data_IF_478898045444
#
_entry.id   IF_478898045444
#
_cell.length_a   1.000
_cell.length_b   1.000
_cell.length_c   1.000
_cell.angle_alpha   90.00
_cell.angle_beta   90.00
_cell.angle_gamma   90.00
#
_symmetry.space_group_name_H-M   'P 1'
#
loop_
_entity.id
_entity.type
_entity.pdbx_description
1 polymer ?
#
# COMPACT_ATOMS: atom_id res chain seq x y z
N UNK A 1 -10.37 21.79 -9.62
CA UNK A 1 -8.79 21.39 -8.86
C UNK A 1 -9.30 19.68 -9.34
N UNK A 2 -8.04 19.46 -9.75
CA UNK A 2 -7.72 17.62 -9.42
C UNK A 2 -7.83 17.10 -8.81
N UNK A 3 -8.14 15.81 -8.69
CA UNK A 3 -8.25 15.17 -7.38
C UNK A 3 -6.64 14.84 -7.20
N UNK A 4 -5.87 14.25 -7.98
CA UNK A 4 -4.66 14.04 -7.54
C UNK A 4 -3.75 15.15 -7.01
N UNK A 5 -4.29 16.63 -7.25
CA UNK A 5 -3.56 17.62 -6.41
C UNK A 5 -3.75 17.22 -5.30
N UNK A 6 -5.43 16.90 -4.86
CA UNK A 6 -5.45 16.85 -3.46
C UNK A 6 -5.01 15.93 -2.62
N UNK A 7 -4.78 14.66 -3.15
CA UNK A 7 -4.74 13.37 -2.97
C UNK A 7 -2.82 13.36 -2.31
N UNK A 8 -1.59 13.99 -3.44
CA UNK A 8 -0.55 13.83 -3.43
C UNK A 8 -0.06 14.35 -1.89
N UNK A 9 -0.99 15.00 -1.05
CA UNK A 9 -0.26 15.61 0.06
C UNK A 9 -0.42 14.67 0.89
N UNK A 10 -1.60 14.18 1.11
CA UNK A 10 -2.56 13.16 2.12
C UNK A 10 -1.43 11.74 1.56
N UNK A 11 -1.19 11.41 0.51
CA UNK A 11 -0.39 10.12 0.14
C UNK A 11 0.95 10.37 1.34
N UNK A 12 1.69 11.36 0.53
CA UNK A 12 3.07 11.46 1.01
C UNK A 12 3.27 11.83 2.28
N UNK A 13 2.08 12.41 3.00
CA UNK A 13 1.97 11.95 4.72
C UNK A 13 1.95 10.71 4.83
N UNK A 14 1.39 9.78 4.75
CA UNK A 14 0.88 8.74 4.71
C UNK A 14 2.37 7.87 4.80
N UNK A 15 3.44 7.90 3.35
CA UNK A 15 4.27 7.18 3.52
C UNK A 15 5.49 8.15 3.95
N UNK A 16 5.03 8.91 4.83
CA UNK A 16 6.13 9.56 5.88
C UNK A 16 7.61 8.54 5.93
N UNK A 17 7.55 7.32 6.40
CA UNK A 17 8.43 6.24 7.09
C UNK A 17 9.23 5.67 5.64
N UNK A 18 10.23 5.39 6.16
CA UNK A 18 11.43 5.18 4.72
C UNK A 18 10.79 3.73 4.33
N UNK A 19 10.13 3.11 5.00
CA UNK A 19 9.70 1.61 5.02
C UNK A 19 8.28 1.61 4.05
N UNK A 20 7.55 2.94 3.86
CA UNK A 20 6.42 2.95 3.27
C UNK A 20 6.65 3.62 1.89
N UNK A 21 5.74 3.26 0.95
CA UNK A 21 5.89 4.17 -0.60
C UNK A 21 4.49 3.76 -1.20
N UNK A 22 4.36 5.12 -1.84
CA UNK A 22 3.19 5.47 -2.29
C UNK A 22 3.18 6.20 -4.17
N UNK A 23 2.43 5.76 -4.42
CA UNK A 23 2.29 6.22 -5.72
C UNK A 23 1.14 6.04 -6.09
N UNK A 24 0.26 7.08 -7.48
CA UNK A 24 -0.92 7.50 -7.53
C UNK A 24 -0.83 8.42 -8.94
N UNK A 25 -1.56 8.31 -9.86
CA UNK A 25 -1.83 8.82 -10.74
C UNK A 25 -3.08 8.13 -11.66
N UNK A 26 -3.08 9.19 -12.55
CA UNK A 26 -4.62 8.79 -14.10
C UNK A 26 -4.03 7.37 -14.18
N UNK A 27 -5.50 6.63 -14.64
CA UNK A 27 -5.34 5.67 -15.16
C UNK A 27 -4.95 5.46 -16.64
N UNK A 28 -3.95 4.44 -16.99
CA UNK A 28 -3.46 4.68 -18.53
C UNK A 28 -3.62 3.16 -18.97
N UNK A 29 -2.95 2.82 -19.88
CA UNK A 29 -2.26 1.37 -20.58
C UNK A 29 -2.24 0.80 -19.38
N UNK A 30 -1.05 1.21 -18.46
CA UNK A 30 -0.69 0.38 -16.83
C UNK A 30 -2.02 -0.44 -16.32
N UNK A 31 -2.14 -1.80 -16.03
CA UNK A 31 -2.90 -1.45 -14.65
C UNK A 31 -2.59 -1.72 -13.48
N UNK A 32 -3.42 -1.57 -12.76
CA UNK A 32 -2.77 -1.62 -10.67
C UNK A 32 -2.11 -2.32 -10.84
N UNK A 33 -1.86 -3.30 -10.97
CA UNK A 33 -1.13 -4.65 -11.05
C UNK A 33 0.52 -4.59 -11.00
N UNK A 34 0.59 -3.97 -12.73
CA UNK A 34 1.55 -3.38 -12.98
C UNK A 34 2.06 -2.17 -12.50
N UNK A 35 1.44 -1.10 -11.74
CA UNK A 35 2.26 -0.11 -11.38
C UNK A 35 2.45 -0.61 -9.61
N UNK A 36 2.21 -1.36 -8.93
CA UNK A 36 1.97 -2.09 -7.90
C UNK A 36 3.64 -2.81 -8.57
N UNK A 37 3.77 -3.60 -9.25
CA UNK A 37 5.17 -4.17 -9.57
C UNK A 37 6.51 -3.12 -9.62
N UNK A 38 6.00 -2.37 -10.36
CA UNK A 38 7.15 -1.05 -10.86
C UNK A 38 7.68 -0.73 -9.51
N UNK A 39 6.48 -0.25 -8.08
CA UNK A 39 6.59 0.31 -7.13
C UNK A 39 7.65 -0.75 -6.10
N UNK A 40 7.10 -1.95 -6.21
CA UNK A 40 7.19 -3.34 -5.66
C UNK A 40 9.67 -3.18 -6.05
N UNK A 41 9.61 -3.19 -6.61
CA UNK A 41 10.95 -3.31 -7.93
C UNK A 41 11.72 -2.11 -6.75
N UNK A 42 11.12 -0.91 -7.19
CA UNK A 42 11.65 0.40 -6.36
C UNK A 42 12.16 -0.17 -4.84
N UNK A 43 11.01 -0.71 -4.05
CA UNK A 43 11.21 -0.95 -2.99
C UNK A 43 11.77 -1.81 -2.31
N UNK A 44 12.53 -2.97 -3.60
CA UNK A 44 13.28 -4.10 -3.61
C UNK A 44 14.86 -3.64 -3.41
N UNK A 45 14.84 -2.60 -4.62
CA UNK A 45 16.41 -1.94 -4.81
C UNK A 45 16.83 -1.07 -3.72
N UNK A 46 16.29 -0.26 -2.59
CA UNK A 46 16.66 0.67 -1.66
C UNK A 46 16.45 0.12 -0.67
N UNK A 47 16.05 -1.51 -0.25
CA UNK A 47 15.91 -2.25 0.85
C UNK A 47 16.83 -3.56 0.96
N UNK A 48 17.24 -3.64 -0.94
CA UNK A 48 18.10 -4.93 -1.01
C UNK A 48 19.16 -5.38 0.42
N UNK A 49 19.55 -4.68 1.12
CA UNK A 49 20.10 -4.99 2.34
C UNK A 49 19.44 -5.64 3.38
N UNK A 50 18.45 -5.76 2.72
CA UNK A 50 16.93 -6.15 4.19
C UNK A 50 16.32 -7.40 3.84
N UNK A 51 16.39 -8.04 2.44
CA UNK A 51 16.04 -9.06 2.57
C UNK A 51 16.44 -10.21 2.63
N UNK A 52 14.79 -11.52 2.61
CA UNK A 52 14.86 -12.39 3.20
C UNK A 52 16.08 -13.10 1.98
N UNK A 53 17.40 -13.96 2.99
CA UNK A 53 17.78 -14.66 2.20
C UNK A 53 17.75 -15.79 1.66
N UNK A 54 18.09 -15.56 0.57
CA UNK A 54 16.81 -17.27 -0.63
C UNK A 54 15.71 -16.34 -1.12
N UNK A 55 15.18 -15.19 -0.70
CA UNK A 55 13.70 -15.38 -1.23
C UNK A 55 14.40 -14.84 -2.34
N UNK A 56 13.10 -14.75 -3.38
CA UNK A 56 12.77 -14.51 -4.83
C UNK A 56 11.62 -13.71 -4.69
N UNK A 57 11.60 -12.20 -5.53
CA UNK A 57 10.50 -10.98 -5.31
C UNK A 57 9.97 -11.65 -6.76
N UNK A 58 8.90 -11.09 -6.65
CA UNK A 58 7.50 -11.55 -8.07
C UNK A 58 8.49 -10.92 -9.19
N UNK A 59 7.97 -11.92 -10.29
CA UNK A 59 8.58 -12.24 -11.58
C UNK A 59 8.26 -11.34 -12.79
N UNK A 60 6.71 -10.93 -11.87
CA UNK A 60 5.71 -10.35 -12.96
C UNK A 60 4.60 -9.70 -12.36
N UNK A 61 3.76 -8.88 -13.10
CA UNK A 61 2.37 -7.77 -12.52
C UNK A 61 2.19 -9.24 -12.23
N UNK A 62 1.66 -10.30 -13.23
CA UNK A 62 0.82 -11.49 -12.59
C UNK A 62 1.04 -12.33 -11.48
N UNK A 63 2.17 -12.49 -11.19
CA UNK A 63 2.01 -13.02 -9.40
C UNK A 63 1.57 -11.91 -8.77
N UNK A 64 2.16 -10.75 -8.56
CA UNK A 64 1.37 -9.53 -8.05
C UNK A 64 -0.60 -10.10 -7.68
N UNK A 65 -0.71 -9.68 -8.99
CA UNK A 65 -1.94 -9.55 -9.40
C UNK A 65 -2.73 -10.56 -8.56
N UNK A 66 -2.23 -11.92 -8.55
CA UNK A 66 -2.88 -13.29 -7.76
C UNK A 66 -2.85 -13.15 -6.29
N UNK A 67 -2.10 -12.50 -6.06
CA UNK A 67 -1.90 -11.90 -4.12
C UNK A 67 -2.78 -11.13 -4.06
N UNK A 68 -3.66 -10.16 -4.72
CA UNK A 68 -4.90 -8.94 -4.32
C UNK A 68 -6.24 -9.94 -4.06
N UNK A 69 -6.95 -8.98 -3.06
CA UNK A 69 -7.96 -9.70 -2.74
C UNK A 69 -8.95 -8.40 -2.58
N UNK A 70 -10.18 -8.60 -2.88
CA UNK A 70 -11.36 -7.00 -2.88
C UNK A 70 -11.23 -7.10 -0.99
N UNK A 71 -11.60 -5.62 -0.96
CA UNK A 71 -11.52 -4.71 0.30
C UNK A 71 -12.34 -3.98 0.35
N UNK A 72 -13.60 -3.84 1.61
CA UNK A 72 -14.40 -2.86 1.58
C UNK A 72 -13.38 -1.69 1.75
N UNK A 73 -13.99 -0.10 1.89
CA UNK A 73 -13.57 1.29 1.89
C UNK A 73 -13.16 0.99 3.48
N UNK A 74 -13.87 0.62 4.37
CA UNK A 74 -13.61 0.86 5.67
C UNK A 74 -12.18 -0.10 6.13
N UNK A 75 -12.22 -1.50 5.67
CA UNK A 75 -10.92 -2.06 5.44
C UNK A 75 -9.96 -1.45 5.05
N UNK A 76 -9.87 -0.81 3.61
CA UNK A 76 -9.19 0.03 3.14
C UNK A 76 -8.06 1.33 3.90
N UNK A 77 -9.53 1.57 4.73
CA UNK A 77 -9.15 3.12 5.16
C UNK A 77 -8.05 2.37 6.61
N UNK A 78 -8.72 1.70 7.42
CA UNK A 78 -7.67 0.76 8.63
C UNK A 78 -6.60 0.53 8.00
N UNK A 79 -6.14 -0.41 7.23
CA UNK A 79 -5.21 -0.79 6.51
C UNK A 79 -4.05 0.39 6.27
N UNK A 80 -4.39 1.77 5.28
CA UNK A 80 -3.79 2.72 5.12
C UNK A 80 -3.17 3.27 6.40
N UNK A 81 -4.16 3.58 7.33
CA UNK A 81 -3.96 4.10 8.98
C UNK A 81 -2.72 3.23 9.07
N UNK A 82 -2.65 1.85 9.41
CA UNK A 82 -1.76 0.88 10.32
C UNK A 82 -0.46 0.59 9.59
N UNK A 83 -0.67 0.78 8.15
CA UNK A 83 0.68 1.00 7.48
C UNK A 83 1.82 2.36 7.43
N UNK A 84 1.02 3.09 7.84
CA UNK A 84 1.28 4.24 7.98
C UNK A 84 1.86 4.74 9.55
N UNK A 85 0.88 4.23 10.35
CA UNK A 85 0.92 4.40 11.99
C UNK A 85 2.01 3.31 12.98
N UNK A 86 1.92 2.45 12.35
CA UNK A 86 2.54 1.48 13.21
C UNK A 86 3.80 0.91 12.21
N UNK A 87 4.86 0.13 12.68
CA UNK A 87 5.88 -0.75 12.27
C UNK A 87 5.26 -2.07 12.29
N UNK A 88 5.67 -2.54 10.81
CA UNK A 88 4.99 -4.10 10.40
C UNK A 88 5.40 -5.25 11.43
N UNK A 89 6.64 -4.92 11.64
CA UNK A 89 7.37 -6.21 12.03
C UNK A 89 7.01 -5.88 13.49
N UNK A 90 7.29 -5.14 14.30
CA UNK A 90 6.60 -3.96 16.22
C UNK A 90 5.28 -3.46 15.66
N UNK A 91 4.37 -4.28 15.41
CA UNK A 91 3.06 -3.40 15.42
C UNK A 91 2.71 -2.51 16.69
N UNK A 92 2.93 -2.96 17.62
CA UNK A 92 2.91 -1.86 18.68
C UNK A 92 3.74 -0.83 18.60
N UNK A 93 4.66 -0.76 18.27
CA UNK A 93 5.71 0.54 17.79
C UNK A 93 4.94 1.30 16.83
N UNK A 94 4.72 2.69 17.65
CA UNK A 94 4.32 3.85 16.64
C UNK A 94 5.23 4.55 15.90
N UNK A 95 4.80 4.47 14.78
CA UNK A 95 6.10 5.28 13.75
C UNK A 95 5.48 7.12 13.52
N UNK A 96 3.74 6.98 13.53
CA UNK A 96 3.02 8.64 13.23
C UNK A 96 2.01 8.36 14.46
N UNK A 97 1.77 9.63 14.71
CA UNK A 97 0.02 9.76 15.17
C UNK A 97 -0.49 8.91 14.31
N UNK A 98 -1.45 7.94 15.49
CA UNK A 98 -2.62 7.29 14.33
C UNK A 98 -4.07 7.77 13.86
N UNK A 99 -4.79 8.47 14.93
CA UNK A 99 -5.46 9.95 14.60
C UNK A 99 -5.17 10.60 13.46
N UNK A 100 -3.72 11.22 13.51
CA UNK A 100 -3.87 12.34 11.86
C UNK A 100 -3.54 11.07 10.50
N UNK A 101 -2.66 9.57 10.76
CA UNK A 101 -3.07 8.82 9.91
C UNK A 101 -4.42 8.39 9.17
N UNK A 102 -5.00 7.88 10.37
CA UNK A 102 -7.16 7.73 10.06
C UNK A 102 -7.64 9.04 9.33
N UNK A 103 -7.09 10.55 9.36
CA UNK A 103 -7.79 11.42 8.99
C UNK A 103 -7.55 11.40 7.27
N UNK A 104 -5.95 11.58 7.39
CA UNK A 104 -5.02 11.18 5.96
C UNK A 104 -6.17 9.92 5.27
N UNK A 105 -6.30 9.22 5.46
CA UNK A 105 -6.43 7.81 4.82
C UNK A 105 -7.94 8.05 4.32
N UNK A 106 -9.04 8.51 5.73
CA UNK A 106 -10.12 8.91 5.28
C UNK A 106 -10.26 10.00 4.14
N UNK A 107 -9.44 10.80 4.12
CA UNK A 107 -9.96 11.87 3.04
C UNK A 107 -9.03 11.09 2.06
N UNK A 108 -8.33 10.59 1.71
CA UNK A 108 -7.86 9.85 0.23
C UNK A 108 -9.29 9.22 -0.45
N UNK A 109 -10.15 8.35 0.48
CA UNK A 109 -11.10 7.26 0.12
C UNK A 109 -12.10 8.55 -0.06
N UNK A 110 -12.53 9.48 0.46
CA UNK A 110 -13.54 10.09 0.16
C UNK A 110 -13.44 10.95 -1.23
N UNK A 111 -11.85 11.59 -1.05
CA UNK A 111 -12.02 12.21 -2.56
C UNK A 111 -12.34 10.93 -3.82
N UNK A 112 -11.25 9.93 -3.83
CA UNK A 112 -11.99 9.03 -4.31
C UNK A 112 -13.32 8.08 -4.96
N UNK A 113 -14.06 8.68 -3.86
CA UNK A 113 -15.63 8.20 -3.96
C UNK A 113 -15.57 6.65 -3.98
N UNK A 114 -17.23 6.63 -3.67
CA UNK A 114 -18.01 4.94 -3.47
C UNK A 114 -17.66 4.36 -4.33
N UNK A 115 -17.58 4.72 -5.71
CA UNK A 115 -16.82 3.64 -6.81
C UNK A 115 -15.69 2.62 -6.85
N UNK A 116 -14.88 3.28 -5.72
CA UNK A 116 -13.11 2.72 -5.86
C UNK A 116 -13.71 1.51 -5.47
N UNK A 117 -12.37 0.68 -5.89
CA UNK A 117 -11.99 -0.75 -6.02
C UNK A 117 -11.05 -0.66 -4.76
N UNK A 118 -11.20 -1.33 -4.33
CA UNK A 118 -9.93 -1.56 -3.39
C UNK A 118 -9.47 -2.73 -3.21
N UNK A 119 -7.95 -2.96 -3.43
CA UNK A 119 -7.58 -4.16 -3.17
C UNK A 119 -6.06 -4.43 -2.14
N UNK A 120 -6.02 -5.53 -1.09
CA UNK A 120 -4.75 -5.49 -1.06
C UNK A 120 -4.45 -7.48 -0.79
N UNK A 121 -3.30 -7.22 -0.41
CA UNK A 121 -2.78 -8.74 -0.22
C UNK A 121 -2.60 -9.44 1.05
N UNK A 122 -3.48 -8.13 1.71
CA UNK A 122 -4.07 -9.26 3.18
C UNK A 122 -5.32 -10.00 3.55
N UNK A 123 -5.42 -10.93 4.73
CA UNK A 123 -6.59 -11.39 4.67
C UNK A 123 -7.98 -10.44 5.34
N UNK A 124 -7.18 -9.27 5.81
CA UNK A 124 -8.18 -8.53 6.55
C UNK A 124 -7.18 -6.99 6.76
N UNK A 125 -7.62 -6.00 7.07
CA UNK A 125 -7.86 -4.77 7.75
C UNK A 125 -6.47 -4.71 9.35
N UNK A 126 -6.83 -5.67 9.76
CA UNK A 126 -6.10 -6.02 11.26
C UNK A 126 -5.15 -6.28 11.76
N UNK A 127 -4.00 -6.39 12.36
CA UNK A 127 -3.27 -6.69 12.76
C UNK A 127 -2.79 -8.27 13.06
N UNK A 128 -1.92 -9.09 12.70
CA UNK A 128 -1.54 -10.61 12.55
C UNK A 128 -2.61 -11.47 11.66
N UNK A 129 -2.88 -10.57 10.81
CA UNK A 129 -3.35 -11.46 9.42
C UNK A 129 -2.86 -11.71 8.58
N UNK A 130 -2.98 -13.20 7.98
CA UNK A 130 -2.12 -13.77 7.14
C UNK A 130 -2.19 -12.98 5.56
N UNK A 131 -1.01 -12.92 4.88
CA UNK A 131 -0.83 -12.18 3.49
C UNK A 131 0.08 -12.96 2.74
N UNK A 132 -0.66 -12.51 1.27
CA UNK A 132 0.16 -13.15 0.34
C UNK A 132 1.62 -12.59 0.21
N UNK A 133 3.01 -12.99 0.03
CA UNK A 133 4.06 -12.10 0.00
C UNK A 133 4.05 -11.04 -1.75
N UNK A 134 3.43 -10.08 -1.76
CA UNK A 134 4.21 -9.40 -3.46
C UNK A 134 5.39 -8.79 -3.06
N UNK A 135 6.79 -8.99 -2.14
CA UNK A 135 7.72 -8.20 -2.32
C UNK A 135 8.95 -9.97 -1.75
N UNK A 136 10.33 -9.78 -1.78
CA UNK A 136 10.93 -10.63 -1.47
C UNK A 136 11.02 -10.58 0.25
N UNK A 137 10.85 -9.60 0.65
CA UNK A 137 10.59 -9.04 2.41
C UNK A 137 9.98 -9.80 3.23
N UNK A 138 10.27 -9.25 4.52
CA UNK A 138 9.47 -10.72 5.26
C UNK A 138 8.22 -10.60 5.64
N UNK A 139 7.64 -9.41 5.50
CA UNK A 139 6.70 -8.98 5.76
C UNK A 139 6.12 -7.39 4.70
N UNK A 140 5.04 -8.13 3.91
CA UNK A 140 4.32 -6.47 3.27
C UNK A 140 3.00 -6.55 3.20
N UNK A 141 2.54 -5.26 2.96
CA UNK A 141 1.01 -4.77 2.64
C UNK A 141 0.75 -4.09 1.97
N UNK A 142 0.14 -4.25 1.07
CA UNK A 142 -0.40 -3.54 -0.10
C UNK A 142 -1.86 -3.18 -0.02
N UNK A 143 -1.93 -1.81 -0.52
CA UNK A 143 -3.29 -1.09 -0.15
C UNK A 143 -3.37 -0.53 -1.54
N UNK A 144 -4.68 -0.83 -2.52
CA UNK A 144 -4.91 -0.27 -3.79
C UNK A 144 -6.09 0.07 -4.18
N UNK A 145 -6.48 1.52 -4.90
CA UNK A 145 -7.61 2.09 -4.97
C UNK A 145 -7.80 2.70 -6.27
N UNK A 146 -8.93 2.13 -6.82
CA UNK A 146 -8.90 2.57 -8.50
C UNK A 146 -10.47 3.36 -8.43
N UNK A 147 -10.51 3.81 -8.84
CA UNK A 147 -11.57 4.53 -10.19
C UNK A 147 -11.61 4.29 -11.59
N UNK A 148 -12.80 4.26 -12.35
CA UNK A 148 -12.51 4.99 -13.61
C UNK A 148 -11.12 5.64 -14.20
N UNK A 149 -10.78 6.62 -13.28
CA UNK A 149 -9.85 7.71 -13.53
C UNK A 149 -8.46 8.00 -13.14
N UNK A 150 -8.50 7.13 -11.74
CA UNK A 150 -7.33 7.21 -10.69
C UNK A 150 -7.18 6.21 -10.22
N UNK A 151 -5.88 6.30 -9.55
CA UNK A 151 -5.18 5.30 -8.77
C UNK A 151 -4.29 5.60 -7.68
N UNK A 152 -4.58 5.12 -6.66
CA UNK A 152 -3.82 4.94 -5.55
C UNK A 152 -2.90 3.89 -5.25
N UNK A 153 -1.56 4.05 -4.38
CA UNK A 153 -1.27 2.68 -3.95
C UNK A 153 -0.51 2.85 -2.93
N UNK A 154 -0.30 1.86 -1.92
CA UNK A 154 0.23 2.40 -0.78
C UNK A 154 1.03 0.87 -0.59
N UNK A 155 2.44 0.86 -0.67
CA UNK A 155 3.12 0.17 0.19
C UNK A 155 4.18 0.06 1.54
N UNK A 156 3.77 -1.05 1.77
CA UNK A 156 5.24 -1.45 3.38
C UNK A 156 5.73 -2.48 3.61
N UNK A 157 6.93 -2.48 3.81
CA UNK A 157 7.83 -3.28 3.64
C UNK A 157 8.01 -3.43 5.45
N UNK A 158 8.37 -4.38 5.91
CA UNK A 158 9.03 -4.69 7.22
C UNK A 158 10.03 -6.34 7.14
N UNK A 159 11.36 -6.09 7.71
CA UNK A 159 12.16 -7.43 7.86
C UNK A 159 12.67 -7.25 9.17
N UNK A 160 12.47 -8.47 9.47
CA UNK A 160 13.05 -8.93 11.12
C UNK A 160 14.66 -8.88 10.97
#
# INVERSE_FOLDING_TARGET
>A
MEILEEIAPLLSSLAASSHVYARWGAISKATVAEEVFDLVMVAQVDWAHQAVAGAVGPASAGEIEAAFRPVDAEGAIELMTNLSAFDLVYSRSLLRDRDHAERAATRVAKLLGRGTSWITNTEGAGNGRAWTPVTRHGIDVVVAGTTAEHFVILLALGDD
#
